data_IF_905071943633
#
_entry.id   IF_905071943633
#
_cell.length_a   1.000
_cell.length_b   1.000
_cell.length_c   1.000
_cell.angle_alpha   90.00
_cell.angle_beta   90.00
_cell.angle_gamma   90.00
#
_symmetry.space_group_name_H-M   'P 1'
#
loop_
_entity.id
_entity.type
_entity.pdbx_description
1 polymer ?
#
# COMPACT_ATOMS: atom_id res chain seq x y z
N UNK A 1 18.20 2.64 -65.18
CA UNK A 1 16.89 2.20 -64.48
C UNK A 1 16.70 2.70 -63.48
N UNK A 2 16.59 4.21 -63.45
CA UNK A 2 15.03 4.47 -62.70
C UNK A 2 14.92 4.22 -61.58
N UNK A 3 14.18 4.64 -60.22
CA UNK A 3 14.19 6.00 -59.31
C UNK A 3 14.49 5.33 -58.43
N UNK A 4 14.50 6.79 -57.41
CA UNK A 4 13.83 7.30 -56.49
C UNK A 4 13.91 6.89 -54.91
N UNK A 5 14.51 7.65 -53.65
CA UNK A 5 13.84 7.89 -52.30
C UNK A 5 12.25 7.94 -52.39
N UNK A 6 11.68 8.72 -51.07
CA UNK A 6 12.24 9.24 -49.71
C UNK A 6 11.15 8.21 -48.37
N UNK A 7 11.71 8.32 -47.63
CA UNK A 7 11.28 8.49 -46.09
C UNK A 7 9.71 7.91 -45.81
N UNK A 8 9.54 7.23 -45.23
CA UNK A 8 8.25 6.97 -43.61
C UNK A 8 8.34 7.13 -42.61
N UNK A 9 8.54 7.92 -41.93
CA UNK A 9 8.40 7.50 -40.16
C UNK A 9 7.01 7.35 -40.13
N UNK A 10 6.98 6.30 -39.55
CA UNK A 10 5.38 6.19 -38.96
C UNK A 10 5.43 6.39 -36.97
N UNK A 11 4.71 7.92 -36.98
CA UNK A 11 4.73 8.17 -35.78
C UNK A 11 3.95 7.41 -34.62
N UNK A 12 4.07 7.29 -33.23
CA UNK A 12 2.63 7.34 -31.99
C UNK A 12 1.52 6.77 -31.86
N UNK A 13 1.27 6.07 -30.85
CA UNK A 13 0.07 6.00 -30.58
C UNK A 13 0.75 6.02 -28.70
N UNK A 14 -0.10 7.56 -28.28
CA UNK A 14 0.03 7.54 -26.86
C UNK A 14 -1.36 7.33 -26.76
N UNK A 15 -1.98 5.90 -25.97
CA UNK A 15 -3.33 6.32 -25.30
C UNK A 15 -3.30 7.35 -24.29
N UNK A 16 -4.15 8.22 -24.27
CA UNK A 16 -4.27 8.86 -23.19
C UNK A 16 -5.89 8.30 -22.41
N UNK A 17 -5.83 8.17 -21.59
CA UNK A 17 -6.95 7.46 -20.90
C UNK A 17 -7.42 8.63 -19.98
N UNK A 18 -8.09 9.72 -20.59
CA UNK A 18 -8.90 10.22 -20.03
C UNK A 18 -10.19 9.64 -19.06
N UNK A 19 -10.67 9.54 -18.14
CA UNK A 19 -12.10 8.58 -17.52
C UNK A 19 -12.36 10.02 -16.71
N UNK A 20 -13.42 10.84 -17.61
CA UNK A 20 -14.41 11.75 -16.93
C UNK A 20 -15.84 10.89 -17.22
N UNK A 21 -16.51 10.75 -16.06
CA UNK A 21 -17.89 9.59 -16.40
C UNK A 21 -18.14 9.54 -15.62
N UNK A 22 -19.01 10.46 -14.57
CA UNK A 22 -20.55 10.21 -13.63
C UNK A 22 -21.33 9.26 -13.92
N UNK A 23 -22.08 7.61 -13.37
CA UNK A 23 -22.78 7.59 -13.52
C UNK A 23 -23.68 6.83 -12.37
N UNK A 24 -24.24 7.16 -11.57
CA UNK A 24 -25.65 6.77 -10.75
C UNK A 24 -25.98 5.19 -10.56
N UNK A 25 -26.32 5.23 -9.16
CA UNK A 25 -27.24 3.86 -8.29
C UNK A 25 -27.91 3.19 -9.13
N UNK A 26 -27.35 2.11 -9.05
CA UNK A 26 -27.76 1.10 -9.67
C UNK A 26 -27.59 -0.49 -9.13
N UNK A 27 -28.67 -0.35 -8.02
CA UNK A 27 -28.55 -2.01 -7.37
C UNK A 27 -29.37 -2.77 -8.04
N UNK A 28 -28.06 -3.71 -8.35
CA UNK A 28 -27.78 -4.72 -8.90
C UNK A 28 -26.56 -5.57 -8.60
N UNK A 29 -26.76 -7.09 -8.68
CA UNK A 29 -24.91 -7.78 -8.06
C UNK A 29 -24.09 -7.44 -9.78
N UNK A 30 -23.40 -6.88 -9.46
CA UNK A 30 -22.20 -7.30 -10.20
C UNK A 30 -21.09 -7.82 -10.26
N UNK A 31 -21.45 -8.63 -10.87
CA UNK A 31 -20.19 -9.57 -10.65
C UNK A 31 -19.17 -9.02 -11.90
N UNK A 32 -18.23 -8.25 -11.26
CA UNK A 32 -17.05 -7.08 -11.56
C UNK A 32 -16.08 -8.51 -12.01
N UNK A 33 -15.39 -8.24 -13.19
CA UNK A 33 -14.61 -8.93 -13.56
C UNK A 33 -13.35 -8.36 -12.79
N UNK A 34 -12.59 -9.80 -12.47
CA UNK A 34 -11.87 -10.19 -11.41
C UNK A 34 -10.20 -9.56 -11.94
N UNK A 35 -10.25 -8.95 -13.11
CA UNK A 35 -9.18 -8.57 -13.68
C UNK A 35 -8.69 -6.64 -13.26
N UNK A 36 -9.40 -6.45 -12.33
CA UNK A 36 -9.46 -4.47 -12.19
C UNK A 36 -8.38 -4.24 -10.04
N UNK A 37 -8.31 -5.82 -10.06
CA UNK A 37 -7.71 -5.15 -8.37
C UNK A 37 -5.95 -4.99 -9.04
N UNK A 38 -5.79 -3.91 -8.72
CA UNK A 38 -4.69 -3.05 -8.76
C UNK A 38 -3.98 -3.44 -7.39
N UNK A 39 -2.74 -3.98 -6.63
CA UNK A 39 -2.01 -3.95 -5.60
C UNK A 39 -0.92 -3.46 -5.58
N UNK A 40 -0.59 -2.66 -4.21
CA UNK A 40 -1.42 -2.75 -2.67
C UNK A 40 -2.63 -1.69 -3.03
N UNK A 41 -3.82 -2.85 -1.78
CA UNK A 41 -4.79 -2.57 -1.69
C UNK A 41 -4.84 -1.27 -0.51
N UNK A 42 -5.67 0.03 -0.72
CA UNK A 42 -5.40 0.85 0.36
C UNK A 42 -6.79 0.79 1.13
N UNK A 43 -7.75 0.31 1.10
CA UNK A 43 -9.00 0.02 1.32
C UNK A 43 -9.48 -1.01 2.02
N UNK A 44 -10.74 -0.94 3.11
CA UNK A 44 -10.87 -1.92 3.64
C UNK A 44 -12.11 -2.42 2.36
N UNK A 45 -13.08 -1.75 1.55
CA UNK A 45 -13.86 -1.79 0.86
C UNK A 45 -12.92 -3.12 -0.77
N UNK A 46 -12.00 -2.66 -1.11
CA UNK A 46 -10.82 -3.35 -2.11
C UNK A 46 -10.56 -4.78 -1.68
N UNK A 47 -9.81 -4.93 -0.13
CA UNK A 47 -9.67 -6.03 0.55
C UNK A 47 -10.82 -6.89 0.44
N UNK A 48 -12.24 -6.34 0.82
CA UNK A 48 -13.58 -6.93 0.98
C UNK A 48 -13.87 -7.82 -0.89
N UNK A 49 -13.59 -6.68 -1.46
CA UNK A 49 -13.32 -7.29 -3.31
C UNK A 49 -12.51 -8.72 -3.51
N UNK A 50 -10.97 -8.55 -2.60
CA UNK A 50 -10.60 -9.16 -2.77
C UNK A 50 -10.43 -10.76 -2.01
N UNK A 51 -11.38 -10.61 -0.92
CA UNK A 51 -12.10 -11.78 -0.14
C UNK A 51 -12.89 -12.26 -0.98
N UNK A 52 -14.04 -12.03 -1.65
CA UNK A 52 -15.16 -12.09 -2.18
C UNK A 52 -14.53 -12.93 -3.95
N UNK A 53 -13.07 -12.10 -4.71
CA UNK A 53 -12.48 -12.60 -5.03
C UNK A 53 -12.01 -14.22 -5.52
N UNK A 54 -11.62 -14.16 -4.34
CA UNK A 54 -10.21 -15.26 -3.62
C UNK A 54 -11.50 -16.65 -3.59
N UNK A 55 -12.70 -16.50 -3.97
CA UNK A 55 -14.16 -17.38 -3.82
C UNK A 55 -13.80 -18.20 -5.14
N UNK A 56 -13.64 -17.21 -6.49
CA UNK A 56 -13.88 -17.94 -7.55
C UNK A 56 -12.07 -18.93 -8.03
N UNK A 57 -12.46 -20.00 -8.34
CA UNK A 57 -11.05 -20.80 -8.67
C UNK A 57 -10.27 -20.08 -9.70
N UNK A 58 -10.90 -19.43 -10.49
CA UNK A 58 -9.97 -19.10 -11.59
C UNK A 58 -9.46 -17.87 -11.31
N UNK A 59 -9.73 -17.20 -10.16
CA UNK A 59 -9.10 -16.06 -9.61
C UNK A 59 -7.83 -16.13 -8.65
N UNK A 60 -8.31 -17.26 -8.16
CA UNK A 60 -7.52 -18.30 -6.45
C UNK A 60 -6.09 -18.73 -7.38
N UNK A 61 -6.66 -19.50 -8.79
CA UNK A 61 -5.44 -19.60 -9.04
C UNK A 61 -4.43 -18.53 -9.81
N UNK A 62 -4.89 -18.03 -10.60
CA UNK A 62 -4.04 -16.58 -10.85
C UNK A 62 -3.22 -15.99 -9.72
N UNK A 63 -3.78 -15.68 -8.76
CA UNK A 63 -3.60 -15.00 -7.33
C UNK A 63 -2.48 -15.55 -6.81
N UNK A 64 -2.62 -16.84 -6.49
CA UNK A 64 -1.60 -18.33 -5.88
C UNK A 64 -0.41 -18.03 -7.09
N UNK A 65 -0.60 -18.23 -8.16
CA UNK A 65 0.80 -17.63 -9.19
C UNK A 65 1.50 -16.52 -9.10
N UNK A 66 0.47 -15.46 -9.17
CA UNK A 66 1.14 -13.94 -8.40
C UNK A 66 1.90 -14.19 -7.28
N UNK A 67 1.46 -14.98 -6.12
CA UNK A 67 2.05 -15.37 -4.87
C UNK A 67 3.14 -16.00 -5.09
N UNK A 68 2.81 -17.21 -5.63
CA UNK A 68 3.89 -17.67 -5.39
C UNK A 68 5.62 -17.19 -6.02
N UNK A 69 5.47 -16.23 -6.91
CA UNK A 69 6.82 -15.73 -7.32
C UNK A 69 7.00 -14.59 -6.18
N UNK A 70 6.67 -14.55 -4.90
CA UNK A 70 6.76 -13.55 -3.53
C UNK A 70 7.21 -14.69 -2.69
N UNK A 71 7.25 -15.74 -2.88
CA UNK A 71 8.07 -16.90 -2.22
C UNK A 71 10.08 -16.69 -1.96
N UNK A 72 10.48 -16.32 -0.75
CA UNK A 72 11.83 -16.62 -1.24
C UNK A 72 11.83 -17.95 -0.07
N UNK A 73 13.88 -18.03 0.09
CA UNK A 73 13.66 -19.16 1.02
C UNK A 73 13.73 -19.43 2.50
N UNK A 74 13.08 -17.96 2.87
CA UNK A 74 12.48 -18.40 4.06
C UNK A 74 11.25 -17.96 4.20
N UNK A 75 10.27 -18.56 5.17
CA UNK A 75 8.96 -18.15 5.40
C UNK A 75 8.29 -17.47 5.82
N UNK A 76 8.70 -17.07 6.65
CA UNK A 76 8.65 -15.94 7.44
C UNK A 76 8.93 -14.27 6.78
N UNK A 77 10.14 -14.31 5.50
CA UNK A 77 9.98 -13.44 4.71
C UNK A 77 8.96 -13.46 3.99
N UNK A 78 8.82 -14.70 2.75
CA UNK A 78 7.79 -14.63 2.38
C UNK A 78 6.04 -14.71 2.28
N UNK A 79 5.75 -14.23 3.71
CA UNK A 79 4.67 -14.30 4.26
C UNK A 79 5.16 -12.15 4.66
N UNK A 80 5.77 -12.00 4.90
CA UNK A 80 6.34 -9.85 5.12
C UNK A 80 5.93 -9.52 3.71
N UNK A 81 6.65 -10.95 2.52
CA UNK A 81 6.87 -10.11 1.47
C UNK A 81 5.43 -10.07 0.42
N UNK A 82 4.50 -11.39 1.03
CA UNK A 82 2.78 -11.32 0.25
C UNK A 82 1.76 -10.42 1.14
N UNK A 83 2.34 -9.95 2.28
CA UNK A 83 1.36 -8.89 3.07
C UNK A 83 1.99 -7.42 2.50
N UNK A 84 2.92 -7.21 2.42
CA UNK A 84 3.63 -6.13 1.39
C UNK A 84 2.75 -5.67 0.24
N UNK A 85 3.20 -7.14 -0.86
CA UNK A 85 2.82 -6.83 -2.27
C UNK A 85 0.98 -6.46 -2.19
N UNK A 86 0.21 -6.98 -1.03
CA UNK A 86 -1.62 -7.12 -0.71
C UNK A 86 -1.82 -5.78 -0.62
N UNK A 87 -1.10 -5.12 0.36
CA UNK A 87 -1.45 -4.45 1.86
C UNK A 87 -0.83 -2.79 1.75
N UNK A 88 -1.68 -1.84 1.44
CA UNK A 88 -0.72 -0.66 1.48
C UNK A 88 -0.57 -0.46 2.75
N UNK A 89 0.35 0.53 3.81
CA UNK A 89 0.53 0.40 5.01
C UNK A 89 -0.64 1.25 5.65
N UNK A 90 -1.34 2.42 5.00
CA UNK A 90 -2.76 2.77 5.44
C UNK A 90 -3.62 1.49 5.97
N UNK A 91 -4.02 0.44 5.00
CA UNK A 91 -4.79 -0.38 5.11
C UNK A 91 -4.06 -1.22 6.33
N UNK A 92 -2.87 -2.00 6.18
CA UNK A 92 -2.61 -2.58 7.17
C UNK A 92 -2.39 -2.44 8.59
N UNK A 93 -2.49 -1.03 8.93
CA UNK A 93 -3.11 -0.05 10.30
C UNK A 93 -4.55 -0.42 10.83
N UNK A 94 -4.92 -1.44 9.90
CA UNK A 94 -6.76 -1.34 10.59
C UNK A 94 -6.58 -3.24 10.95
N UNK A 95 -5.56 -3.68 10.80
CA UNK A 95 -5.47 -5.31 10.94
C UNK A 95 -4.26 -5.89 12.30
N UNK A 96 -4.64 -6.05 12.72
CA UNK A 96 -3.53 -6.76 13.86
C UNK A 96 -3.94 -8.88 13.17
N UNK A 97 -2.93 -9.63 14.14
CA UNK A 97 -3.01 -10.93 13.88
C UNK A 97 -3.91 -11.58 14.17
N UNK A 98 -4.97 -11.28 15.77
CA UNK A 98 -5.72 -11.62 16.47
C UNK A 98 -7.05 -10.98 16.63
N UNK A 99 -7.08 -9.50 15.72
CA UNK A 99 -7.95 -8.58 16.14
C UNK A 99 -8.21 -8.09 17.62
N UNK A 100 -8.66 -6.58 17.25
CA UNK A 100 -8.84 -6.02 18.80
C UNK A 100 -10.47 -5.47 18.03
N UNK A 101 -11.34 -4.64 19.17
CA UNK A 101 -12.47 -3.77 18.80
C UNK A 101 -12.15 -3.05 17.84
N UNK A 102 -11.40 -1.99 17.71
CA UNK A 102 -11.11 -1.37 16.34
C UNK A 102 -10.04 -2.19 15.11
N UNK A 103 -9.75 -2.87 15.57
CA UNK A 103 -9.14 -3.53 14.13
C UNK A 103 -9.10 -4.94 13.96
N UNK A 104 -9.17 -5.36 12.56
CA UNK A 104 -9.90 -6.62 12.02
C UNK A 104 -8.31 -7.61 12.10
N UNK A 105 -8.73 -8.93 12.17
CA UNK A 105 -7.95 -10.27 12.61
C UNK A 105 -8.06 -10.72 11.12
N UNK A 106 -6.32 -10.48 11.06
CA UNK A 106 -6.00 -10.64 9.64
C UNK A 106 -6.14 -12.65 9.53
N UNK A 107 -5.59 -13.33 10.95
CA UNK A 107 -5.77 -14.40 10.71
C UNK A 107 -7.31 -15.44 10.51
N UNK A 108 -8.51 -14.55 10.29
CA UNK A 108 -9.53 -14.83 10.18
C UNK A 108 -10.04 -14.51 8.85
N UNK A 109 -9.30 -13.97 7.94
CA UNK A 109 -9.40 -13.69 6.70
C UNK A 109 -8.85 -14.52 5.45
N UNK A 110 -9.91 -14.85 4.84
CA UNK A 110 -9.46 -15.88 3.93
C UNK A 110 -8.39 -15.89 2.74
N UNK A 111 -8.21 -14.47 2.61
CA UNK A 111 -6.82 -14.06 2.14
C UNK A 111 -5.45 -14.72 2.63
N UNK A 112 -5.64 -14.75 4.07
CA UNK A 112 -4.49 -15.12 4.87
C UNK A 112 -4.15 -16.74 4.48
N UNK A 113 -5.38 -17.37 5.40
CA UNK A 113 -5.17 -18.94 4.87
C UNK A 113 -4.76 -19.03 3.42
N UNK A 114 -5.06 -18.59 2.53
CA UNK A 114 -4.65 -18.79 1.06
C UNK A 114 -3.20 -18.61 1.09
N UNK A 115 -2.51 -17.23 1.66
CA UNK A 115 -1.35 -17.32 1.45
C UNK A 115 -0.23 -17.76 2.39
N UNK A 116 -1.21 -18.38 4.02
CA UNK A 116 0.02 -19.48 4.56
C UNK A 116 -0.19 -21.20 4.31
N UNK A 117 -1.47 -21.33 2.90
CA UNK A 117 -1.18 -22.30 2.56
C UNK A 117 -0.15 -22.75 1.37
N UNK A 118 0.35 -21.61 1.14
CA UNK A 118 1.32 -21.57 -0.25
C UNK A 118 2.69 -21.84 0.76
N UNK A 119 2.94 -21.05 1.36
CA UNK A 119 3.87 -21.02 2.22
C UNK A 119 3.97 -22.51 3.37
N UNK A 120 2.71 -23.29 3.46
CA UNK A 120 3.48 -24.48 4.31
C UNK A 120 3.38 -25.36 3.04
N UNK A 121 2.68 -25.42 2.27
CA UNK A 121 3.07 -26.50 0.69
C UNK A 121 4.19 -26.00 0.11
N UNK A 122 5.06 -25.08 0.21
CA UNK A 122 6.58 -25.10 0.00
C UNK A 122 7.36 -25.31 1.01
N UNK A 123 7.19 -25.34 2.64
CA UNK A 123 8.17 -25.04 3.35
C UNK A 123 7.85 -26.53 4.45
N UNK A 124 6.73 -27.14 4.63
CA UNK A 124 6.34 -27.94 5.71
C UNK A 124 7.67 -29.18 5.41
N UNK A 125 8.12 -29.73 6.65
CA UNK A 125 9.31 -31.13 5.94
C UNK A 125 9.06 -32.16 7.52
N UNK A 126 9.93 -32.79 7.44
CA UNK A 126 9.38 -34.20 8.73
C UNK A 126 9.95 -32.99 9.85
N UNK A 127 10.72 -32.14 9.64
CA UNK A 127 11.18 -32.13 11.53
C UNK A 127 10.40 -30.87 11.74
N UNK A 128 9.36 -30.21 11.57
CA UNK A 128 8.57 -29.42 12.21
C UNK A 128 6.74 -29.84 11.70
N UNK A 129 5.59 -29.98 12.66
CA UNK A 129 4.73 -30.08 12.49
C UNK A 129 4.16 -28.50 11.88
N UNK A 130 3.06 -28.86 11.28
CA UNK A 130 2.37 -28.44 10.59
C UNK A 130 1.68 -26.71 11.88
N UNK A 131 1.11 -27.01 12.88
CA UNK A 131 0.96 -26.16 14.00
C UNK A 131 2.15 -25.26 14.64
N UNK A 132 3.53 -25.98 14.67
CA UNK A 132 4.16 -25.40 15.14
C UNK A 132 4.88 -24.31 13.75
N UNK A 133 4.51 -24.38 12.56
CA UNK A 133 5.03 -23.87 11.43
C UNK A 133 3.98 -22.22 11.76
N UNK A 134 2.95 -22.79 11.68
CA UNK A 134 1.52 -22.05 11.81
C UNK A 134 1.65 -20.58 13.09
N UNK A 135 2.16 -21.43 14.13
CA UNK A 135 2.59 -20.06 15.14
C UNK A 135 3.72 -19.42 14.99
N UNK A 136 4.82 -20.07 14.27
CA UNK A 136 5.91 -19.39 13.61
C UNK A 136 5.49 -17.88 12.52
N UNK A 137 4.21 -18.87 11.50
CA UNK A 137 4.01 -17.61 10.78
C UNK A 137 3.01 -16.62 11.67
N UNK A 138 2.21 -16.87 12.41
CA UNK A 138 1.22 -15.80 13.17
C UNK A 138 1.77 -14.79 13.90
N UNK A 139 3.13 -15.59 14.75
CA UNK A 139 4.30 -14.60 14.82
C UNK A 139 4.96 -13.58 14.30
N UNK A 140 5.11 -13.68 12.90
CA UNK A 140 5.61 -13.27 12.30
C UNK A 140 4.43 -12.40 11.58
N UNK A 141 3.25 -12.21 11.32
CA UNK A 141 1.55 -11.35 10.70
C UNK A 141 1.88 -10.68 12.22
N UNK A 142 2.21 -10.92 13.37
CA UNK A 142 1.77 -10.07 14.56
C UNK A 142 3.20 -8.91 14.17
N UNK A 143 4.44 -9.57 14.34
CA UNK A 143 5.25 -8.25 13.94
C UNK A 143 5.37 -7.55 12.97
N UNK A 144 4.78 -7.94 12.03
CA UNK A 144 4.66 -6.82 10.41
C UNK A 144 2.98 -5.75 10.52
N UNK A 145 2.72 -6.26 11.31
CA UNK A 145 1.35 -5.34 12.12
C UNK A 145 1.62 -4.40 12.86
N UNK A 146 2.72 -4.96 13.85
CA UNK A 146 3.58 -3.97 14.65
C UNK A 146 4.31 -3.02 14.33
N UNK A 147 5.22 -3.48 13.26
CA UNK A 147 6.64 -2.55 12.54
C UNK A 147 5.83 -1.91 11.51
N UNK A 148 4.35 -1.70 10.80
CA UNK A 148 3.60 -0.94 9.90
C UNK A 148 3.16 0.26 11.11
N UNK A 149 2.76 -0.15 12.55
CA UNK A 149 2.16 0.98 13.07
C UNK A 149 2.90 2.08 13.41
N UNK A 150 4.30 1.20 14.11
CA UNK A 150 5.40 1.83 14.62
C UNK A 150 5.48 3.29 13.33
N UNK A 151 6.02 2.50 12.35
CA UNK A 151 6.28 2.98 10.91
C UNK A 151 5.32 3.98 10.50
N UNK A 152 3.88 4.32 10.38
CA UNK A 152 3.05 4.70 10.74
C UNK A 152 3.00 6.10 11.52
N UNK A 153 3.30 6.12 12.85
CA UNK A 153 3.20 6.68 13.64
C UNK A 153 4.23 7.69 13.79
N UNK A 154 5.51 7.11 13.29
CA UNK A 154 6.85 7.63 13.20
C UNK A 154 6.90 9.03 11.88
N UNK A 155 6.29 8.51 10.97
CA UNK A 155 5.80 9.34 10.02
C UNK A 155 4.99 10.53 10.43
N UNK A 156 3.85 9.91 10.88
CA UNK A 156 2.92 11.43 11.55
C UNK A 156 3.59 12.34 12.56
N UNK A 157 4.50 12.31 13.78
CA UNK A 157 5.25 12.33 14.24
C UNK A 157 6.41 14.08 13.43
N UNK A 158 7.08 13.21 12.79
CA UNK A 158 7.93 13.60 11.66
C UNK A 158 7.52 14.80 10.51
N UNK A 159 6.37 14.70 10.41
CA UNK A 159 5.40 15.40 9.89
C UNK A 159 4.78 16.89 10.67
N UNK A 160 4.59 16.55 11.87
CA UNK A 160 4.12 18.04 12.79
C UNK A 160 5.76 18.65 13.13
N UNK A 161 7.11 17.69 13.18
CA UNK A 161 7.79 18.72 13.53
C UNK A 161 8.13 19.47 12.20
N UNK A 162 7.82 18.86 11.28
CA UNK A 162 8.41 20.11 9.88
C UNK A 162 7.50 21.11 9.69
N UNK A 163 5.81 21.17 10.18
CA UNK A 163 5.45 22.04 9.94
C UNK A 163 5.66 22.97 10.86
N UNK A 164 5.51 22.42 12.59
CA UNK A 164 6.20 23.25 13.23
C UNK A 164 7.57 24.61 13.37
N UNK A 165 8.55 23.98 12.85
CA UNK A 165 9.84 24.39 12.46
C UNK A 165 9.41 25.36 11.04
N UNK A 166 8.40 25.36 10.01
CA UNK A 166 8.26 25.62 9.10
C UNK A 166 7.87 27.58 9.49
N UNK A 167 6.38 27.10 10.75
CA UNK A 167 5.75 28.39 11.30
C UNK A 167 6.61 29.44 11.66
N UNK A 168 7.74 29.33 12.65
CA UNK A 168 8.14 30.13 13.34
C UNK A 168 9.56 31.00 12.48
N UNK A 169 9.94 30.31 11.80
CA UNK A 169 10.66 31.14 10.01
C UNK A 169 10.03 32.12 9.86
N UNK A 170 8.99 32.21 9.47
CA UNK A 170 8.28 33.80 9.33
C UNK A 170 7.72 34.62 10.01
N UNK A 171 8.67 34.97 11.84
CA UNK A 171 8.24 35.60 12.34
C UNK A 171 9.70 37.05 12.22
N UNK A 172 10.38 36.71 11.43
CA UNK A 172 11.12 38.36 11.21
C UNK A 172 11.47 38.63 10.09
N UNK A 173 10.40 39.91 10.29
CA UNK A 173 10.06 40.61 9.29
C UNK A 173 10.87 41.61 9.99
N UNK A 174 11.72 43.01 9.46
CA UNK A 174 12.37 43.84 10.02
C UNK A 174 11.47 45.16 9.75
N UNK A 175 10.39 45.69 10.42
CA UNK A 175 9.82 46.62 10.65
C UNK A 175 11.02 48.07 11.21
N UNK A 176 11.65 48.21 10.10
CA UNK A 176 12.89 49.54 10.81
C UNK A 176 12.36 50.66 9.84
N UNK A 177 11.56 51.49 10.42
CA UNK A 177 11.36 52.59 9.52
C UNK A 177 12.30 53.75 10.71
N UNK A 178 13.12 54.45 9.74
CA UNK A 178 14.06 55.29 10.11
C UNK A 178 13.46 56.51 10.57
N UNK A 179 13.18 57.01 11.45
CA UNK A 179 12.59 58.13 12.09
C UNK A 179 13.98 59.11 12.25
N UNK A 180 14.37 59.88 11.38
CA UNK A 180 14.65 61.30 11.41
C UNK A 180 13.78 62.13 12.69
N UNK A 181 14.97 62.51 13.66
CA UNK A 181 15.16 63.97 14.63
C UNK A 181 16.19 64.41 14.08
N UNK A 182 15.95 65.90 14.01
CA UNK A 182 16.65 66.97 13.93
C UNK A 182 16.11 67.55 15.34
N UNK A 183 17.26 68.62 15.33
CA UNK A 183 16.80 69.74 16.45
C UNK A 183 18.15 69.55 17.19
N UNK A 184 19.02 70.16 17.90
CA UNK A 184 19.15 71.60 17.90
C UNK A 184 19.90 72.46 19.18
N UNK A 185 21.05 73.30 18.19
CA UNK A 185 21.24 74.60 19.15
C UNK A 185 22.33 74.50 20.06
N UNK A 186 23.52 75.37 20.24
CA UNK A 186 24.65 76.17 20.74
C UNK A 186 24.14 77.06 22.48
N UNK A 187 24.76 77.62 22.92
CA UNK A 187 25.70 78.21 23.05
C UNK A 187 27.54 78.25 22.44
#
# INVERSE_FOLDING_TARGET
>A
MRNGAPNKLVAQLVSVNKSTGVTILGTGKSSIDNSQLEFPLATEEEFSQLEASLKSPKFKDSFLTKMAGNLSFNPQFSLRRMLNYVLEPKLSNRFTAFGTPKKLAITKCYFYNVITSVIVSKFVCATMTEDEFMKNLTKTARAFFHDIRDRVTKRASRRRVAVDNGNNDQRISPDSSMDLLDDGKQP
#
